data_IF_733021872815
#
_entry.id   IF_733021872815
#
_cell.length_a   1.000
_cell.length_b   1.000
_cell.length_c   1.000
_cell.angle_alpha   90.00
_cell.angle_beta   90.00
_cell.angle_gamma   90.00
#
_symmetry.space_group_name_H-M   'P 1'
#
loop_
_entity.id
_entity.type
_entity.pdbx_description
1 polymer ?
#
# COMPACT_ATOMS: atom_id res chain seq x y z
N UNK A 1 -72.30 -1.03 -12.23
CA UNK A 1 -71.19 -1.34 -13.43
C UNK A 1 -69.96 -0.84 -12.83
N UNK A 2 -69.11 -1.81 -12.73
CA UNK A 2 -67.74 -2.07 -12.45
C UNK A 2 -66.74 -1.78 -13.42
N UNK A 3 -66.25 -0.66 -13.73
CA UNK A 3 -65.71 -0.18 -14.81
C UNK A 3 -64.55 -1.35 -14.75
N UNK A 4 -64.00 -2.23 -15.33
CA UNK A 4 -62.58 -2.58 -15.44
C UNK A 4 -61.63 -1.67 -16.16
N UNK A 5 -60.84 -1.02 -15.17
CA UNK A 5 -59.57 -0.34 -15.83
C UNK A 5 -58.63 -1.65 -16.63
N UNK A 6 -57.97 -1.23 -17.47
CA UNK A 6 -57.33 -2.16 -18.03
C UNK A 6 -55.84 -1.94 -17.12
N UNK A 7 -55.28 -3.36 -16.79
CA UNK A 7 -54.02 -3.16 -16.16
C UNK A 7 -52.65 -2.52 -17.09
N UNK A 8 -52.53 -1.89 -16.70
CA UNK A 8 -50.79 -1.03 -17.40
C UNK A 8 -50.20 -2.54 -17.52
N UNK A 9 -49.40 -2.88 -18.62
CA UNK A 9 -48.47 -3.57 -18.53
C UNK A 9 -47.72 -2.78 -18.29
N UNK A 10 -47.04 -2.76 -17.24
CA UNK A 10 -45.65 -2.40 -16.56
C UNK A 10 -44.87 -3.54 -17.51
N UNK A 11 -44.26 -3.10 -18.62
CA UNK A 11 -43.29 -3.75 -19.56
C UNK A 11 -42.20 -3.74 -18.68
N UNK A 12 -41.00 -4.35 -17.86
CA UNK A 12 -40.15 -4.04 -17.68
C UNK A 12 -38.84 -3.36 -18.24
N UNK A 13 -38.46 -2.05 -18.64
CA UNK A 13 -38.46 -1.20 -19.21
C UNK A 13 -36.31 -1.84 -19.53
N UNK A 14 -36.14 -2.82 -18.90
CA UNK A 14 -34.78 -3.39 -18.89
C UNK A 14 -35.03 -5.22 -18.68
N UNK A 15 -35.75 -6.05 -20.22
CA UNK A 15 -35.41 -7.59 -20.21
C UNK A 15 -33.85 -7.11 -20.71
N UNK A 16 -33.02 -7.31 -20.21
CA UNK A 16 -31.41 -8.39 -20.49
C UNK A 16 -31.77 -9.35 -21.41
N UNK A 17 -31.80 -9.80 -22.15
CA UNK A 17 -31.65 -10.78 -22.79
C UNK A 17 -30.96 -12.28 -22.49
N UNK A 18 -31.35 -13.34 -22.48
CA UNK A 18 -30.19 -14.66 -21.72
C UNK A 18 -28.69 -14.22 -21.60
N UNK A 19 -28.69 -14.09 -22.90
CA UNK A 19 -27.02 -14.01 -23.43
C UNK A 19 -26.25 -12.84 -22.82
N UNK A 20 -27.33 -11.78 -22.45
CA UNK A 20 -26.71 -10.35 -21.90
C UNK A 20 -26.13 -10.62 -20.32
N UNK A 21 -27.34 -11.59 -19.57
CA UNK A 21 -27.51 -11.94 -18.20
C UNK A 21 -26.47 -12.38 -18.04
N UNK A 22 -26.18 -13.62 -18.75
CA UNK A 22 -24.42 -14.09 -18.36
C UNK A 22 -23.44 -13.29 -18.80
N UNK A 23 -23.35 -12.70 -19.59
CA UNK A 23 -22.06 -11.69 -19.85
C UNK A 23 -21.98 -10.62 -18.61
N UNK A 24 -23.07 -9.92 -18.78
CA UNK A 24 -23.22 -9.08 -17.50
C UNK A 24 -22.67 -9.51 -15.66
N UNK A 25 -23.14 -10.80 -15.96
CA UNK A 25 -22.41 -11.80 -14.48
C UNK A 25 -21.16 -11.95 -14.45
N UNK A 26 -20.40 -12.17 -15.59
CA UNK A 26 -19.17 -12.62 -15.95
C UNK A 26 -18.41 -11.61 -15.82
N UNK A 27 -18.54 -10.09 -16.32
CA UNK A 27 -17.99 -9.06 -16.01
C UNK A 27 -17.65 -8.67 -14.33
N UNK A 28 -19.38 -8.77 -14.17
CA UNK A 28 -19.09 -8.40 -12.60
C UNK A 28 -18.04 -9.36 -11.47
N UNK A 29 -18.30 -11.03 -12.06
CA UNK A 29 -17.51 -11.41 -11.62
C UNK A 29 -15.65 -10.97 -11.43
N UNK A 30 -15.58 -10.55 -13.17
CA UNK A 30 -14.20 -10.33 -13.15
C UNK A 30 -13.54 -8.98 -12.57
N UNK A 31 -14.74 -7.77 -12.49
CA UNK A 31 -14.32 -6.52 -11.67
C UNK A 31 -14.70 -7.00 -10.75
N UNK A 32 -15.07 -7.74 -9.72
CA UNK A 32 -14.95 -8.13 -7.85
C UNK A 32 -13.23 -8.48 -7.77
N UNK A 33 -13.54 -9.41 -8.58
CA UNK A 33 -12.19 -10.36 -8.72
C UNK A 33 -10.39 -9.30 -8.78
N UNK A 34 -10.83 -8.41 -9.77
CA UNK A 34 -10.10 -7.40 -10.06
C UNK A 34 -9.71 -6.28 -8.84
N UNK A 35 -10.69 -5.90 -8.04
CA UNK A 35 -10.84 -5.47 -6.94
C UNK A 35 -10.64 -5.95 -5.93
N UNK A 36 -10.52 -7.82 -5.66
CA UNK A 36 -10.27 -7.80 -4.50
C UNK A 36 -9.16 -8.15 -4.25
N UNK A 37 -7.92 -8.69 -6.06
CA UNK A 37 -6.98 -8.91 -6.26
C UNK A 37 -6.38 -7.38 -5.22
N UNK A 38 -6.49 -6.02 -6.04
CA UNK A 38 -5.86 -5.17 -5.63
C UNK A 38 -6.03 -4.65 -4.06
N UNK A 39 -7.13 -5.44 -3.59
CA UNK A 39 -7.20 -5.07 -2.18
C UNK A 39 -6.07 -5.49 -1.42
N UNK A 40 -6.06 -6.58 -2.08
CA UNK A 40 -5.50 -7.66 -0.92
C UNK A 40 -3.44 -7.29 -1.63
N UNK A 41 -3.55 -6.52 -2.51
CA UNK A 41 -2.07 -6.22 -3.09
C UNK A 41 -1.61 -4.88 -1.85
N UNK A 42 -2.73 -4.14 -2.19
CA UNK A 42 -2.23 -2.94 -1.17
C UNK A 42 -2.09 -3.47 0.61
N UNK A 43 -2.68 -4.40 0.83
CA UNK A 43 -2.88 -4.53 2.41
C UNK A 43 -1.04 -4.92 2.52
N UNK A 44 -0.90 -6.22 1.80
CA UNK A 44 0.57 -6.82 1.67
C UNK A 44 1.33 -5.64 1.48
N UNK A 45 1.01 -4.90 0.71
CA UNK A 45 2.37 -3.71 0.88
C UNK A 45 2.41 -2.52 2.38
N UNK A 46 1.23 -2.25 2.65
CA UNK A 46 0.99 -1.83 4.18
C UNK A 46 1.51 -2.64 5.02
N UNK A 47 1.05 -4.03 5.03
CA UNK A 47 2.26 -4.99 5.67
C UNK A 47 3.66 -4.87 5.79
N UNK A 48 4.16 -4.66 4.53
CA UNK A 48 5.98 -4.93 4.33
C UNK A 48 6.08 -3.37 5.26
N UNK A 49 5.08 -2.27 4.94
CA UNK A 49 5.80 -1.13 5.10
C UNK A 49 6.03 -0.63 6.89
N UNK A 50 5.40 -1.69 7.38
CA UNK A 50 5.63 -1.52 8.85
C UNK A 50 7.24 -1.63 9.64
N UNK A 51 7.57 -2.33 9.00
CA UNK A 51 9.03 -2.71 9.67
C UNK A 51 9.90 -1.38 8.94
N UNK A 52 9.91 -0.89 8.09
CA UNK A 52 10.78 -0.26 7.14
C UNK A 52 10.58 1.16 8.33
N UNK A 53 9.48 1.39 8.59
CA UNK A 53 9.07 2.71 9.54
C UNK A 53 9.34 2.58 10.58
N UNK A 54 9.69 1.41 11.33
CA UNK A 54 10.51 1.38 12.63
C UNK A 54 11.83 1.11 12.37
N UNK A 55 12.95 0.91 11.33
CA UNK A 55 13.86 0.76 11.44
C UNK A 55 14.56 2.36 10.93
N UNK A 56 13.42 3.03 10.00
CA UNK A 56 13.64 4.52 10.43
C UNK A 56 13.73 5.12 11.24
N UNK A 57 12.65 4.80 12.22
CA UNK A 57 12.56 5.35 13.68
C UNK A 57 13.90 5.13 14.71
N UNK A 58 14.25 4.04 14.07
CA UNK A 58 15.56 3.18 15.01
C UNK A 58 16.69 4.35 14.78
N UNK A 59 17.42 4.29 13.20
CA UNK A 59 18.32 5.13 12.83
C UNK A 59 18.22 6.59 13.28
N UNK A 60 16.46 6.82 13.25
CA UNK A 60 16.45 8.65 13.62
C UNK A 60 17.27 8.68 15.43
N UNK A 61 16.37 7.73 15.95
CA UNK A 61 16.55 7.79 17.45
C UNK A 61 17.99 7.63 17.67
N UNK A 62 19.27 7.13 17.24
CA UNK A 62 20.53 6.71 17.44
C UNK A 62 21.08 8.17 16.50
N UNK A 63 20.87 9.05 15.72
CA UNK A 63 21.42 9.73 15.32
C UNK A 63 20.96 11.37 16.29
N UNK A 64 19.67 11.32 16.74
CA UNK A 64 19.69 11.90 18.11
C UNK A 64 20.31 11.52 19.30
N UNK A 65 20.08 10.43 19.62
CA UNK A 65 21.06 10.10 20.80
C UNK A 65 23.25 10.50 20.71
N UNK A 66 23.18 10.51 18.99
CA UNK A 66 24.82 11.09 18.45
C UNK A 66 24.65 12.54 19.05
N UNK A 67 23.99 13.20 18.53
CA UNK A 67 23.66 14.55 18.67
C UNK A 67 23.12 14.77 20.37
N UNK A 68 23.17 14.70 21.04
CA UNK A 68 22.87 14.52 22.21
C UNK A 68 24.29 14.37 23.01
N UNK A 69 25.44 13.06 22.72
CA UNK A 69 26.56 12.98 22.47
C UNK A 69 27.44 14.21 22.48
N UNK A 70 27.30 14.98 21.65
CA UNK A 70 27.92 15.89 21.48
C UNK A 70 28.83 15.73 20.12
N UNK A 71 27.96 15.02 19.19
CA UNK A 71 28.54 14.50 18.11
C UNK A 71 28.53 15.53 17.29
N UNK A 72 29.21 15.41 16.30
CA UNK A 72 28.65 16.44 14.89
C UNK A 72 27.89 15.94 14.25
N UNK A 73 26.62 16.93 13.72
CA UNK A 73 25.71 16.53 13.21
C UNK A 73 26.21 15.75 11.32
N UNK A 74 26.78 15.79 11.03
CA UNK A 74 27.58 15.28 10.16
C UNK A 74 27.66 13.95 10.28
N UNK A 75 27.78 13.26 11.58
CA UNK A 75 28.45 11.77 11.64
C UNK A 75 27.59 11.29 10.54
N UNK A 76 28.06 9.76 10.70
CA UNK A 76 28.00 8.56 10.40
C UNK A 76 26.50 8.07 11.10
N UNK A 77 25.90 8.59 11.81
CA UNK A 77 24.79 7.98 12.55
C UNK A 77 23.59 8.85 11.72
N UNK A 78 23.33 10.05 11.57
CA UNK A 78 22.51 11.08 11.02
C UNK A 78 23.22 10.74 9.41
N UNK A 79 24.18 10.81 8.94
CA UNK A 79 23.75 10.39 7.13
C UNK A 79 23.28 9.08 7.02
N UNK A 80 23.42 8.24 7.78
CA UNK A 80 22.70 6.93 7.08
C UNK A 80 21.55 6.79 7.49
N UNK A 81 21.16 7.83 8.29
CA UNK A 81 19.52 7.85 9.10
C UNK A 81 18.62 9.03 7.68
N UNK A 82 19.35 9.99 6.87
CA UNK A 82 19.41 11.09 6.14
C UNK A 82 19.26 9.81 4.94
N UNK A 83 19.94 9.19 4.32
CA UNK A 83 19.94 8.39 3.11
C UNK A 83 18.60 7.59 3.16
N UNK A 84 18.75 6.65 4.29
CA UNK A 84 17.34 5.81 4.42
C UNK A 84 15.75 6.70 4.43
N UNK A 85 16.08 7.70 4.85
CA UNK A 85 14.60 8.41 4.68
C UNK A 85 13.98 8.65 3.63
N UNK A 86 15.56 9.22 2.98
CA UNK A 86 15.60 9.79 1.57
C UNK A 86 14.89 8.47 0.49
N UNK A 87 15.56 7.46 0.89
CA UNK A 87 15.31 5.66 -0.42
C UNK A 87 13.84 5.63 -0.18
N UNK A 88 13.30 5.56 1.75
CA UNK A 88 12.17 5.21 1.68
C UNK A 88 10.77 6.48 1.15
N UNK A 89 11.31 7.20 1.23
CA UNK A 89 10.58 8.46 0.70
C UNK A 89 10.45 8.48 -0.67
N UNK A 90 11.18 8.37 -1.72
CA UNK A 90 11.21 7.71 -2.91
C UNK A 90 10.48 6.87 -3.00
N UNK A 91 10.71 5.39 -2.45
CA UNK A 91 9.60 4.74 -2.53
C UNK A 91 8.53 4.35 -1.90
N UNK A 92 7.94 5.51 -1.14
CA UNK A 92 7.10 5.70 -0.53
C UNK A 92 6.39 6.51 -1.38
N UNK A 93 6.61 7.46 -2.63
CA UNK A 93 6.24 8.46 -3.70
C UNK A 93 5.64 7.86 -4.98
N UNK A 94 6.31 6.58 -4.92
CA UNK A 94 6.12 5.94 -6.49
C UNK A 94 5.13 5.04 -6.45
N UNK A 95 4.21 4.72 -4.85
CA UNK A 95 2.80 4.16 -4.45
C UNK A 95 2.82 2.66 -4.63
N UNK A 96 3.79 2.13 -5.21
CA UNK A 96 4.02 0.77 -5.59
C UNK A 96 5.73 0.48 -5.36
N UNK A 97 5.13 -0.27 -3.48
CA UNK A 97 6.55 -0.44 -3.00
C UNK A 97 6.75 -1.90 -3.54
N UNK A 98 7.91 -1.92 -4.55
CA UNK A 98 8.71 -3.23 -5.13
C UNK A 98 9.11 -4.22 -3.76
N UNK A 99 9.06 -5.31 -3.44
CA UNK A 99 9.39 -6.35 -3.00
C UNK A 99 10.76 -6.20 -3.07
N UNK A 100 11.53 -6.01 -4.31
CA UNK A 100 13.03 -5.50 -4.64
C UNK A 100 13.60 -4.11 -3.48
N UNK A 101 12.74 -3.23 -3.31
CA UNK A 101 13.09 -1.87 -2.33
C UNK A 101 12.91 -2.25 -1.49
N UNK A 102 11.98 -2.71 -0.83
CA UNK A 102 11.60 -3.27 0.52
C UNK A 102 13.28 -4.31 1.24
N UNK A 103 13.20 -5.08 0.25
CA UNK A 103 14.50 -6.23 0.20
C UNK A 103 15.57 -5.56 0.82
N UNK A 104 15.75 -4.14 -0.04
CA UNK A 104 17.38 -3.79 -0.10
C UNK A 104 17.27 -2.82 1.16
N UNK A 105 16.13 -1.91 1.35
CA UNK A 105 16.12 -1.42 2.58
C UNK A 105 16.88 -1.91 3.88
N UNK A 106 16.11 -2.82 3.56
CA UNK A 106 16.00 -3.58 5.41
C UNK A 106 17.37 -4.49 5.16
N UNK A 107 18.27 -4.98 4.24
CA UNK A 107 19.17 -5.20 4.00
C UNK A 107 20.24 -3.91 4.49
N UNK A 108 20.43 -2.99 4.23
CA UNK A 108 21.28 -1.76 4.35
C UNK A 108 20.60 -1.34 6.11
N UNK A 109 19.70 -1.33 6.44
CA UNK A 109 19.19 -1.19 7.85
C UNK A 109 20.45 -2.63 8.67
N UNK A 110 20.24 -3.85 8.12
CA UNK A 110 20.83 -4.91 9.31
C UNK A 110 22.49 -4.31 9.10
N UNK A 111 22.68 -3.85 7.66
CA UNK A 111 24.10 -3.68 7.70
C UNK A 111 24.70 -2.55 8.32
N UNK A 112 24.09 -1.34 8.30
CA UNK A 112 24.56 0.30 8.70
C UNK A 112 24.16 0.34 10.13
N UNK A 113 22.78 -0.49 10.99
CA UNK A 113 22.40 -0.41 11.86
C UNK A 113 23.49 -1.05 13.25
N UNK A 114 24.18 -2.00 12.67
CA UNK A 114 24.62 -3.06 13.60
C UNK A 114 26.05 -1.85 14.16
N UNK A 115 26.51 -1.33 13.58
CA UNK A 115 27.23 -0.50 13.73
C UNK A 115 26.49 0.52 15.00
N UNK A 116 25.41 0.66 15.19
CA UNK A 116 24.58 2.01 16.19
C UNK A 116 24.03 1.23 17.29
N UNK A 117 24.16 -0.49 17.55
CA UNK A 117 23.80 -1.18 18.70
C UNK A 117 24.57 -1.67 19.63
N UNK A 118 26.01 -1.25 19.51
CA UNK A 118 27.37 -1.70 19.96
C UNK A 118 27.49 -0.54 20.95
#
# INVERSE_FOLDING_TARGET
MATYLPKHKNKPAFTLSRNERYFFLLMTVLLSMGVLWHIHSTFTERQALKPLKQNQYQFNQACQLSINAHLPRDNAFCQHAQNFNDQLTLALKDQSLELSETIALNVYFQQYYREFSQ
#
